data_IF_757830247946
#
_entry.id   IF_757830247946
#
_cell.length_a   1.000
_cell.length_b   1.000
_cell.length_c   1.000
_cell.angle_alpha   90.00
_cell.angle_beta   90.00
_cell.angle_gamma   90.00
#
_symmetry.space_group_name_H-M   'P 1'
#
loop_
_entity.id
_entity.type
_entity.pdbx_description
1 polymer ?
#
# COMPACT_ATOMS: atom_id res chain seq x y z
N UNK A 1 9.13 -3.29 19.49
CA UNK A 1 8.18 -3.65 18.36
C UNK A 1 7.12 -1.96 18.66
N UNK A 2 7.19 -0.89 17.60
CA UNK A 2 6.10 0.29 17.64
C UNK A 2 5.00 -0.26 17.33
N UNK A 3 3.95 0.02 17.57
CA UNK A 3 2.70 0.07 17.54
C UNK A 3 2.12 0.30 16.23
N UNK A 4 2.21 -1.14 15.48
CA UNK A 4 1.06 -0.77 14.45
C UNK A 4 0.17 0.09 14.30
N UNK A 5 0.18 1.11 13.30
CA UNK A 5 -1.15 1.79 13.34
C UNK A 5 -2.57 0.94 13.00
N UNK A 6 -3.40 0.95 13.69
CA UNK A 6 -5.11 0.36 13.38
C UNK A 6 -5.33 0.25 11.95
N UNK A 7 -4.86 1.58 11.12
CA UNK A 7 -5.19 1.59 9.81
C UNK A 7 -4.37 0.45 9.11
N UNK A 8 -3.02 0.42 9.37
CA UNK A 8 -2.19 -0.66 8.54
C UNK A 8 -2.52 -2.37 9.16
N UNK A 9 -3.14 -2.28 10.14
CA UNK A 9 -3.75 -3.76 10.70
C UNK A 9 -4.94 -3.77 10.23
N UNK A 10 -6.00 -2.99 9.53
CA UNK A 10 -7.15 -3.10 9.36
C UNK A 10 -7.00 -3.56 7.57
N UNK A 11 -5.94 -2.77 6.89
CA UNK A 11 -5.71 -3.26 5.56
C UNK A 11 -4.80 -4.34 5.45
N UNK A 12 -3.95 -4.94 6.21
CA UNK A 12 -3.89 -5.83 6.11
C UNK A 12 -4.31 -7.53 6.02
N UNK A 13 -5.50 -6.85 7.55
CA UNK A 13 -6.49 -7.92 7.65
C UNK A 13 -7.30 -7.70 6.36
N UNK A 14 -8.09 -7.45 5.58
CA UNK A 14 -8.92 -7.10 4.10
C UNK A 14 -8.01 -7.99 3.21
N UNK A 15 -6.94 -7.69 3.01
CA UNK A 15 -6.37 -8.37 2.03
C UNK A 15 -6.11 -9.74 2.55
N UNK A 16 -5.89 -10.10 3.88
CA UNK A 16 -5.37 -11.48 4.54
C UNK A 16 -6.85 -12.14 3.94
N UNK A 17 -7.89 -11.89 4.25
CA UNK A 17 -9.21 -11.89 3.99
C UNK A 17 -9.08 -12.62 2.41
N UNK A 18 -9.38 -11.78 1.57
CA UNK A 18 -9.36 -11.13 0.25
C UNK A 18 -8.47 -12.41 -0.73
N UNK A 19 -7.10 -12.50 0.58
CA UNK A 19 -5.91 -13.47 -0.62
C UNK A 19 -6.11 -14.93 -0.32
N UNK A 20 -7.35 -15.18 0.79
CA UNK A 20 -7.66 -16.53 1.98
C UNK A 20 -5.80 -17.29 2.12
N UNK A 21 -4.93 -15.91 2.96
CA UNK A 21 -4.02 -16.12 3.83
C UNK A 21 -3.37 -15.00 5.20
N UNK A 22 -2.62 -15.50 5.55
CA UNK A 22 -2.19 -14.93 7.35
C UNK A 22 -1.73 -13.58 6.92
N UNK A 23 -2.99 -12.78 7.54
CA UNK A 23 -2.75 -11.11 7.62
C UNK A 23 -0.91 -10.95 8.06
N UNK A 24 -0.41 -11.52 8.84
CA UNK A 24 0.92 -11.69 9.31
C UNK A 24 1.95 -11.67 8.65
N UNK A 25 1.82 -12.82 7.19
CA UNK A 25 2.29 -12.73 6.20
C UNK A 25 2.34 -11.62 5.29
N UNK A 26 1.74 -11.15 5.55
CA UNK A 26 1.27 -9.81 4.53
C UNK A 26 2.51 -8.55 5.17
N UNK A 27 3.51 -7.98 4.72
CA UNK A 27 3.96 -6.81 4.76
C UNK A 27 4.18 -5.81 3.46
N UNK A 28 4.42 -4.42 4.90
CA UNK A 28 4.25 -3.26 3.84
C UNK A 28 4.92 -3.27 2.29
N UNK A 29 6.36 -3.84 2.65
CA UNK A 29 7.17 -4.01 1.51
C UNK A 29 6.81 -4.39 -0.25
N UNK A 30 5.52 -5.34 -0.05
CA UNK A 30 5.08 -6.43 -0.46
C UNK A 30 4.51 -5.70 -1.88
N UNK A 31 4.79 -5.90 -2.92
CA UNK A 31 4.18 -5.11 -4.01
C UNK A 31 2.68 -6.14 -4.27
N UNK A 32 1.57 -5.38 -4.82
CA UNK A 32 -0.11 -6.18 -4.53
C UNK A 32 -0.07 -6.89 -5.73
N UNK A 33 1.15 -6.93 -7.13
CA UNK A 33 0.68 -7.69 -8.32
C UNK A 33 1.98 -8.79 -8.02
N UNK A 34 3.13 -8.35 -8.06
CA UNK A 34 4.59 -9.14 -7.99
C UNK A 34 4.78 -10.41 -6.76
N UNK A 35 4.23 -9.75 -5.70
CA UNK A 35 4.78 -10.17 -4.59
C UNK A 35 3.16 -11.18 -4.02
N UNK A 36 2.24 -10.20 -4.13
CA UNK A 36 0.81 -10.96 -3.03
C UNK A 36 0.17 -11.63 -4.44
N UNK A 37 0.61 -11.48 -5.68
CA UNK A 37 -0.45 -12.18 -6.95
C UNK A 37 -1.77 -11.04 -7.50
N UNK A 38 -1.87 -10.01 -6.57
CA UNK A 38 -3.28 -9.39 -7.64
C UNK A 38 -2.86 -8.96 -8.35
N UNK A 39 -4.09 -9.30 -9.69
CA UNK A 39 -3.74 -9.04 -10.90
C UNK A 39 -4.58 -7.70 -11.14
N UNK A 40 -4.63 -6.80 -11.97
CA UNK A 40 -5.52 -5.77 -12.15
C UNK A 40 -6.49 -5.47 -11.68
N UNK A 41 -7.59 -6.82 -12.25
CA UNK A 41 -8.63 -6.49 -11.92
C UNK A 41 -8.82 -6.73 -10.22
N UNK A 42 -8.43 -7.83 -9.54
CA UNK A 42 -8.07 -8.11 -8.31
C UNK A 42 -7.47 -6.60 -7.52
N UNK A 43 -6.89 -5.90 -7.60
CA UNK A 43 -5.84 -4.93 -6.78
C UNK A 43 -7.27 -3.65 -7.14
N UNK A 44 -7.99 -3.69 -8.21
CA UNK A 44 -9.34 -2.27 -7.82
C UNK A 44 -10.23 -3.22 -6.92
N UNK A 45 -10.97 -4.45 -7.07
CA UNK A 45 -11.71 -4.72 -6.41
C UNK A 45 -11.43 -4.48 -4.63
N UNK A 46 -9.68 -5.18 -4.44
CA UNK A 46 -9.32 -4.76 -3.07
C UNK A 46 -9.38 -3.40 -2.93
N UNK A 47 -8.87 -2.32 -3.59
CA UNK A 47 -8.93 -0.66 -3.42
C UNK A 47 -10.80 -0.46 -2.71
N UNK A 48 -11.79 -0.95 -3.34
CA UNK A 48 -13.13 -0.79 -3.50
C UNK A 48 -13.84 -1.31 -2.24
N UNK A 49 -12.70 -2.38 -1.77
CA UNK A 49 -13.30 -3.07 -0.58
C UNK A 49 -12.57 -1.88 0.56
N UNK A 50 -11.63 -0.97 0.72
CA UNK A 50 -10.64 -0.53 1.28
C UNK A 50 -11.41 0.90 1.02
N UNK A 51 -11.67 1.48 -0.05
CA UNK A 51 -12.82 2.55 0.21
C UNK A 51 -13.91 2.28 0.78
N UNK A 52 -14.91 1.51 1.03
CA UNK A 52 -16.12 0.84 1.54
C UNK A 52 -15.72 1.04 3.22
N UNK A 53 -14.32 0.34 3.55
CA UNK A 53 -14.09 0.04 5.05
C UNK A 53 -13.65 1.14 5.26
N UNK A 54 -13.28 2.72 4.91
CA UNK A 54 -12.92 3.84 5.57
C UNK A 54 -13.70 5.04 4.94
N UNK A 55 -14.47 4.67 4.24
CA UNK A 55 -16.03 5.64 3.66
C UNK A 55 -15.28 6.88 3.08
N UNK A 56 -13.82 6.41 1.94
CA UNK A 56 -13.42 7.19 0.99
C UNK A 56 -13.19 6.84 -0.59
N UNK A 57 -12.85 7.80 -0.93
CA UNK A 57 -12.59 7.83 -2.56
C UNK A 57 -11.87 8.12 -3.56
N UNK A 58 -11.04 6.85 -3.64
CA UNK A 58 -9.74 7.02 -4.49
C UNK A 58 -9.81 7.45 -5.87
N UNK A 59 -9.33 8.15 -6.40
CA UNK A 59 -9.73 7.66 -8.37
C UNK A 59 -8.82 7.73 -8.96
N UNK A 60 -9.18 7.25 -10.10
CA UNK A 60 -8.58 5.71 -10.96
C UNK A 60 -7.19 6.61 -10.78
N UNK A 61 -6.84 7.46 -11.34
CA UNK A 61 -5.53 7.99 -11.33
C UNK A 61 -4.23 7.53 -10.41
N UNK A 62 -4.65 7.53 -9.24
CA UNK A 62 -4.04 7.21 -7.71
C UNK A 62 -4.05 6.20 -7.67
N UNK A 63 -5.12 5.09 -8.31
CA UNK A 63 -5.14 3.69 -8.22
C UNK A 63 -3.72 3.04 -8.83
N UNK A 64 -3.05 3.87 -10.11
CA UNK A 64 -1.85 3.41 -11.05
C UNK A 64 -0.98 3.50 -10.30
N UNK A 65 -0.65 4.23 -8.88
CA UNK A 65 0.61 4.55 -8.00
C UNK A 65 0.33 3.80 -6.66
N UNK A 66 -0.55 3.26 -6.34
CA UNK A 66 -0.87 1.83 -6.02
C UNK A 66 0.00 0.74 -5.69
N UNK A 67 1.14 0.63 -5.53
CA UNK A 67 1.69 -0.63 -6.16
C UNK A 67 1.99 -1.39 -5.30
N UNK A 68 2.54 -0.72 -3.66
CA UNK A 68 2.69 -1.90 -2.80
C UNK A 68 1.62 -1.45 -1.33
N UNK A 69 1.65 -2.50 -0.60
CA UNK A 69 0.68 -2.29 1.05
C UNK A 69 1.15 -1.09 1.37
N UNK A 70 2.49 -0.93 1.65
CA UNK A 70 2.97 0.39 2.07
C UNK A 70 2.41 1.92 1.37
N UNK A 71 2.20 1.61 0.43
CA UNK A 71 1.70 2.98 -0.64
C UNK A 71 -0.09 3.06 -0.09
N UNK A 72 -0.57 1.69 -0.74
CA UNK A 72 -2.12 1.97 0.45
C UNK A 72 -2.36 2.21 1.65
N UNK A 73 -1.76 1.66 2.72
CA UNK A 73 -1.39 2.22 4.09
C UNK A 73 -1.25 3.66 3.78
N UNK A 74 -0.63 3.88 3.83
CA UNK A 74 -0.13 5.58 3.58
C UNK A 74 -1.07 6.20 3.29
N UNK A 75 -1.44 5.94 2.03
CA UNK A 75 -3.04 6.75 1.28
C UNK A 75 -3.82 6.60 1.88
N UNK A 76 -4.50 5.86 2.57
CA UNK A 76 -5.65 5.76 3.36
C UNK A 76 -5.53 6.90 5.05
N UNK A 77 -4.25 6.55 5.65
CA UNK A 77 -3.69 7.52 6.97
C UNK A 77 -3.72 8.88 6.67
N UNK A 78 -3.12 9.74 5.31
CA UNK A 78 -3.29 10.57 4.64
C UNK A 78 -4.93 11.22 4.63
N UNK A 79 -5.80 10.78 4.50
CA UNK A 79 -7.09 10.76 4.17
C UNK A 79 -8.32 10.78 5.49
N UNK A 80 -7.65 9.72 6.39
CA UNK A 80 -8.72 9.37 7.13
C UNK A 80 -7.94 10.02 8.71
N UNK A 81 -6.82 10.70 9.20
CA UNK A 81 -6.09 11.45 9.50
C UNK A 81 -6.21 13.33 9.70
N UNK A 82 -6.87 13.78 8.28
CA UNK A 82 -7.07 15.12 8.35
C UNK A 82 -8.31 15.56 7.51
N UNK A 83 -9.25 15.95 8.36
CA UNK A 83 -10.22 16.55 7.42
C UNK A 83 -9.90 17.16 6.15
N UNK A 84 -10.53 16.45 4.85
CA UNK A 84 -10.42 17.33 3.70
C UNK A 84 -9.71 18.48 3.23
N UNK A 85 -8.31 18.25 2.83
CA UNK A 85 -7.93 18.89 1.88
C UNK A 85 -7.57 18.23 0.45
N UNK A 86 -7.95 19.15 -0.87
CA UNK A 86 -7.81 18.04 -1.72
C UNK A 86 -6.19 17.98 -2.61
N UNK A 87 -6.39 16.72 -2.89
CA UNK A 87 -5.28 15.66 -3.76
C UNK A 87 -3.74 17.24 -4.09
N UNK A 88 -3.07 16.73 -2.79
CA UNK A 88 -1.51 17.41 -3.44
C UNK A 88 -1.08 16.11 -3.11
N UNK A 89 -0.44 15.65 -4.35
CA UNK A 89 0.57 14.87 -5.21
C UNK A 89 1.09 13.71 -3.69
N UNK A 90 1.01 12.39 -3.86
CA UNK A 90 1.73 11.43 -3.42
C UNK A 90 3.48 11.41 -3.72
N UNK A 91 4.01 11.35 -2.40
CA UNK A 91 5.24 11.99 -2.51
C UNK A 91 6.40 11.13 -3.59
N UNK A 92 7.06 11.58 -4.38
CA UNK A 92 7.51 11.03 -5.09
C UNK A 92 8.58 9.44 -4.80
N UNK A 93 8.58 8.56 -5.32
CA UNK A 93 9.45 7.38 -4.39
C UNK A 93 10.62 7.81 -4.67
N UNK A 94 11.15 7.11 -3.31
CA UNK A 94 12.78 7.18 -3.39
C UNK A 94 12.93 6.37 -4.08
N UNK A 95 14.21 6.76 -4.93
CA UNK A 95 14.84 5.87 -6.20
C UNK A 95 15.06 4.87 -5.30
N UNK A 96 14.95 3.68 -6.71
CA UNK A 96 15.34 2.40 -6.14
C UNK A 96 16.61 2.43 -5.54
N UNK A 97 16.76 1.61 -4.70
CA UNK A 97 18.05 1.19 -4.20
C UNK A 97 18.80 0.15 -5.04
N UNK A 98 19.66 1.21 -6.38
CA UNK A 98 20.71 0.55 -6.67
C UNK A 98 21.70 -0.21 -5.82
N UNK A 99 21.74 -1.52 -5.97
CA UNK A 99 23.53 -2.19 -4.63
C UNK A 99 24.63 -1.56 -4.89
N UNK A 100 24.96 -0.95 -3.74
CA UNK A 100 26.09 -0.31 -3.87
C UNK A 100 27.29 -0.64 -4.79
N UNK A 101 28.41 0.03 -4.73
CA UNK A 101 29.68 -0.56 -5.71
C UNK A 101 30.80 -1.38 -4.94
N UNK A 102 31.10 -2.50 -5.58
CA UNK A 102 32.38 -3.37 -5.01
C UNK A 102 33.43 -2.84 -5.61
N UNK A 103 33.99 -1.63 -5.08
CA UNK A 103 35.20 -1.62 -4.66
C UNK A 103 36.37 -2.66 -4.59
N UNK A 104 37.19 -3.16 -5.65
CA UNK A 104 38.35 -4.01 -5.51
C UNK A 104 39.32 -3.18 -5.52
N UNK A 105 40.15 -2.88 -4.22
CA UNK A 105 41.38 -1.87 -3.80
C UNK A 105 42.43 -3.29 -4.18
N UNK A 106 43.63 -2.54 -5.08
CA UNK A 106 44.68 -2.88 -4.86
C UNK A 106 45.20 -3.98 -6.21
#
# INVERSE_FOLDING_TARGET
>A
MAPESDIAVRIRTALGEYLKRDPASIEPRHALREDLGLDSMATIELLFKIEEVFDLQIPDQDLQQLTKVSDVIAYVEGRVGRPAAPASKPPAKPPAQRPAPRKKKG
#
